data_IF_596995849596
#
_entry.id   IF_596995849596
#
_cell.length_a   1.000
_cell.length_b   1.000
_cell.length_c   1.000
_cell.angle_alpha   90.00
_cell.angle_beta   90.00
_cell.angle_gamma   90.00
#
_symmetry.space_group_name_H-M   'P 1'
#
loop_
_entity.id
_entity.type
_entity.pdbx_description
1 polymer ?
#
# COMPACT_ATOMS: atom_id res chain seq x y z
N UNK A 1 9.03 6.67 57.17
CA UNK A 1 8.70 7.87 55.94
C UNK A 1 7.41 7.61 54.96
N UNK A 2 6.03 8.69 55.40
CA UNK A 2 5.00 9.04 55.16
C UNK A 2 4.95 9.85 53.66
N UNK A 3 5.01 8.61 52.74
CA UNK A 3 4.31 9.21 50.98
C UNK A 3 2.84 10.16 51.02
N UNK A 4 3.06 11.50 51.10
CA UNK A 4 1.49 11.86 51.12
C UNK A 4 1.33 12.49 49.72
N UNK A 5 0.65 11.82 49.09
CA UNK A 5 -0.04 12.02 47.94
C UNK A 5 -0.61 13.53 47.82
N UNK A 6 -1.17 14.42 47.52
CA UNK A 6 -2.17 15.39 47.58
C UNK A 6 -2.38 15.38 46.11
N UNK A 7 -4.08 15.11 45.95
CA UNK A 7 -4.59 15.13 44.50
C UNK A 7 -5.83 16.96 44.31
N UNK A 8 -5.56 17.53 43.47
CA UNK A 8 -6.86 18.44 43.08
C UNK A 8 -7.87 17.99 42.63
N UNK A 9 -8.79 18.37 43.14
CA UNK A 9 -10.18 17.68 42.66
C UNK A 9 -10.77 18.98 42.18
N UNK A 10 -11.45 18.97 41.01
CA UNK A 10 -11.78 19.76 40.73
C UNK A 10 -13.15 19.58 41.11
N UNK A 11 -14.31 20.73 41.44
CA UNK A 11 -15.29 20.16 41.68
C UNK A 11 -16.34 20.44 40.46
N UNK A 12 -16.09 21.22 39.86
CA UNK A 12 -16.62 21.61 37.98
C UNK A 12 -16.58 20.22 37.49
N UNK A 13 -15.03 19.10 37.62
CA UNK A 13 -15.30 18.19 36.35
C UNK A 13 -16.14 17.19 37.09
N UNK A 14 -16.36 17.32 38.28
CA UNK A 14 -17.29 16.03 39.22
C UNK A 14 -18.75 16.30 38.72
N UNK A 15 -19.09 17.68 38.97
CA UNK A 15 -20.33 18.19 38.28
C UNK A 15 -20.38 17.69 36.78
N UNK A 16 -19.85 18.07 36.05
CA UNK A 16 -19.59 17.75 34.62
C UNK A 16 -20.19 16.14 34.71
N UNK A 17 -19.50 15.35 35.12
CA UNK A 17 -19.10 14.01 35.27
C UNK A 17 -20.76 13.14 35.74
N UNK A 18 -20.82 13.94 37.11
CA UNK A 18 -22.35 13.66 37.65
C UNK A 18 -23.87 14.04 36.52
N UNK A 19 -23.72 15.24 35.68
CA UNK A 19 -24.38 15.41 34.45
C UNK A 19 -24.58 14.56 33.48
N UNK A 20 -23.74 14.06 32.96
CA UNK A 20 -23.59 12.93 32.17
C UNK A 20 -24.14 11.95 32.80
N UNK A 21 -23.79 11.39 34.00
CA UNK A 21 -24.57 10.33 34.37
C UNK A 21 -26.00 10.24 34.28
N UNK A 22 -26.76 11.35 35.10
CA UNK A 22 -27.72 11.73 34.93
C UNK A 22 -28.79 12.05 33.53
N UNK A 23 -27.85 12.01 32.53
CA UNK A 23 -28.07 12.23 31.20
C UNK A 23 -28.78 13.83 30.84
N UNK A 24 -28.12 15.06 32.05
CA UNK A 24 -29.00 16.13 31.88
C UNK A 24 -27.92 16.94 31.03
N UNK A 25 -27.88 16.54 29.56
CA UNK A 25 -26.77 17.01 28.02
C UNK A 25 -26.48 18.55 28.28
N UNK A 26 -27.11 19.28 28.04
CA UNK A 26 -27.88 20.78 28.26
C UNK A 26 -26.76 21.50 29.36
N UNK A 27 -26.52 20.71 30.76
CA UNK A 27 -25.90 21.07 32.00
C UNK A 27 -24.79 20.97 31.86
N UNK A 28 -24.60 19.57 31.21
CA UNK A 28 -23.33 18.75 31.28
C UNK A 28 -22.23 19.94 29.89
N UNK A 29 -23.16 20.91 28.94
CA UNK A 29 -22.36 21.08 27.96
C UNK A 29 -22.08 23.00 28.65
N UNK A 30 -23.18 23.15 29.29
CA UNK A 30 -22.79 24.78 30.38
C UNK A 30 -21.79 24.20 31.13
N UNK A 31 -22.07 23.55 31.89
CA UNK A 31 -20.57 22.79 32.70
C UNK A 31 -18.96 23.17 32.45
N UNK A 32 -19.14 22.47 31.10
CA UNK A 32 -17.66 22.19 30.82
C UNK A 32 -17.36 23.45 29.47
N UNK A 33 -18.24 24.06 29.15
CA UNK A 33 -18.36 25.43 28.13
C UNK A 33 -17.37 26.77 29.12
N UNK A 34 -18.26 26.57 30.94
CA UNK A 34 -17.97 27.91 31.12
C UNK A 34 -17.06 27.86 32.44
N UNK A 35 -17.00 26.61 32.82
CA UNK A 35 -16.31 26.52 34.14
C UNK A 35 -15.02 25.38 34.24
N UNK A 36 -14.50 24.89 32.82
CA UNK A 36 -13.40 24.18 33.04
C UNK A 36 -12.27 24.04 32.60
N UNK A 37 -12.54 25.53 31.61
CA UNK A 37 -11.65 26.14 31.16
C UNK A 37 -10.86 25.20 29.81
N UNK A 38 -9.89 25.70 28.51
CA UNK A 38 -9.45 25.03 27.87
C UNK A 38 -8.26 23.86 28.24
N UNK A 39 -7.44 23.78 29.34
CA UNK A 39 -6.26 22.83 30.06
C UNK A 39 -7.11 21.60 30.43
N UNK A 40 -8.55 21.30 30.47
CA UNK A 40 -8.73 20.17 31.36
C UNK A 40 -9.56 19.40 29.87
N UNK A 41 -9.85 19.73 28.83
CA UNK A 41 -10.23 18.87 27.78
C UNK A 41 -10.25 17.60 27.63
N UNK A 42 -8.99 17.32 27.55
CA UNK A 42 -8.91 16.18 27.26
C UNK A 42 -9.05 14.58 28.40
N UNK A 43 -8.86 15.13 29.38
CA UNK A 43 -9.24 14.06 30.46
C UNK A 43 -10.96 14.37 30.71
N UNK A 44 -11.31 15.46 30.43
CA UNK A 44 -12.91 15.58 30.70
C UNK A 44 -13.81 14.88 29.14
N UNK A 45 -13.13 14.61 28.40
CA UNK A 45 -13.22 14.03 26.44
C UNK A 45 -13.51 12.13 27.04
N UNK A 46 -12.72 11.95 27.86
CA UNK A 46 -12.13 10.38 28.27
C UNK A 46 -13.50 9.73 28.70
N UNK A 47 -14.61 10.94 29.69
CA UNK A 47 -15.33 10.29 30.09
C UNK A 47 -16.26 9.81 29.68
N UNK A 48 -17.01 10.86 29.01
CA UNK A 48 -18.17 10.66 28.12
C UNK A 48 -17.50 9.48 26.69
N UNK A 49 -16.61 9.52 26.38
CA UNK A 49 -15.66 8.79 25.25
C UNK A 49 -16.10 6.85 26.28
N UNK A 50 -15.73 7.20 27.24
CA UNK A 50 -15.77 5.66 27.89
C UNK A 50 -17.15 4.88 28.22
N UNK A 51 -18.32 5.84 28.33
CA UNK A 51 -19.83 5.66 28.03
C UNK A 51 -20.10 5.62 26.56
N UNK A 52 -19.51 5.68 25.39
CA UNK A 52 -19.57 5.58 23.98
C UNK A 52 -20.60 7.05 23.51
N UNK A 53 -20.46 7.85 24.29
CA UNK A 53 -20.77 9.35 24.25
C UNK A 53 -19.77 10.30 22.92
N UNK A 54 -19.45 9.48 22.20
CA UNK A 54 -18.27 10.01 21.45
C UNK A 54 -18.89 11.13 20.20
N UNK A 55 -19.38 11.76 20.27
CA UNK A 55 -20.29 12.63 19.32
C UNK A 55 -20.00 13.92 20.64
N UNK A 56 -20.22 14.04 21.51
CA UNK A 56 -19.71 15.01 23.34
C UNK A 56 -18.37 14.91 23.31
N UNK A 57 -17.73 13.86 23.39
CA UNK A 57 -16.50 13.67 23.63
C UNK A 57 -15.90 14.40 22.37
N UNK A 58 -15.63 14.38 21.24
CA UNK A 58 -15.21 15.26 19.86
C UNK A 58 -16.27 16.69 20.42
N UNK A 59 -16.74 17.37 20.79
CA UNK A 59 -17.09 18.57 20.98
C UNK A 59 -16.20 18.96 22.14
N UNK A 60 -15.99 18.46 23.10
CA UNK A 60 -15.11 18.68 24.17
C UNK A 60 -13.60 18.58 24.35
N UNK A 61 -13.23 17.75 23.34
CA UNK A 61 -11.82 17.92 23.59
C UNK A 61 -11.10 18.84 22.91
N UNK A 62 -9.78 18.98 22.77
CA UNK A 62 -8.94 19.92 22.82
C UNK A 62 -7.90 19.30 22.17
N UNK A 63 -7.63 18.78 22.06
CA UNK A 63 -6.81 17.67 21.61
C UNK A 63 -6.78 17.03 19.90
N UNK A 64 -5.70 17.33 19.31
CA UNK A 64 -6.03 17.06 17.77
C UNK A 64 -6.25 15.75 17.81
N UNK A 65 -5.02 15.00 18.32
CA UNK A 65 -5.00 13.62 18.44
C UNK A 65 -5.89 12.77 18.61
N UNK A 66 -6.29 13.44 19.94
CA UNK A 66 -8.21 12.66 20.71
C UNK A 66 -8.68 12.99 19.68
N UNK A 67 -9.10 14.22 19.11
CA UNK A 67 -10.22 14.60 18.21
C UNK A 67 -9.42 13.74 16.77
N UNK A 68 -9.04 13.47 16.40
CA UNK A 68 -8.81 12.46 15.15
C UNK A 68 -9.62 11.23 15.06
N UNK A 69 -9.68 10.63 16.52
CA UNK A 69 -9.15 9.05 17.01
C UNK A 69 -11.16 9.26 16.77
N UNK A 70 -11.43 9.94 18.05
CA UNK A 70 -12.77 10.38 17.62
C UNK A 70 -13.94 10.47 16.73
N UNK A 71 -13.12 10.88 15.60
CA UNK A 71 -13.73 11.44 14.60
C UNK A 71 -13.72 9.87 13.48
N UNK A 72 -12.77 9.37 13.47
CA UNK A 72 -13.19 8.16 13.04
C UNK A 72 -13.42 6.96 13.52
N UNK A 73 -13.65 6.83 14.65
CA UNK A 73 -14.84 6.41 15.33
C UNK A 73 -16.18 6.35 15.31
N UNK A 74 -16.58 7.48 14.55
CA UNK A 74 -17.57 8.22 14.38
C UNK A 74 -18.49 8.29 13.10
N UNK A 75 -16.81 8.02 12.21
CA UNK A 75 -17.46 7.53 10.48
C UNK A 75 -17.16 9.02 9.88
N UNK A 76 -16.80 10.20 10.75
CA UNK A 76 -17.16 11.99 10.45
C UNK A 76 -15.71 11.62 9.53
N UNK A 77 -15.51 11.67 8.73
CA UNK A 77 -14.52 11.81 7.78
C UNK A 77 -13.88 12.76 7.63
N UNK A 78 -14.88 13.65 7.10
CA UNK A 78 -14.43 15.38 7.06
C UNK A 78 -14.21 15.78 7.99
N UNK A 79 -14.24 16.05 9.25
CA UNK A 79 -13.77 16.27 10.36
C UNK A 79 -12.08 15.81 10.68
N UNK A 80 -12.40 14.54 10.11
CA UNK A 80 -10.81 13.79 10.50
C UNK A 80 -10.04 14.43 9.28
N UNK A 81 -10.31 14.32 8.28
CA UNK A 81 -9.45 14.82 7.05
C UNK A 81 -9.03 16.57 7.42
N UNK A 82 -9.93 17.64 7.99
CA UNK A 82 -9.35 18.59 8.43
C UNK A 82 -8.58 18.79 9.27
N UNK A 83 -8.44 17.88 10.03
CA UNK A 83 -7.51 17.30 11.36
C UNK A 83 -5.81 17.30 10.86
N UNK A 84 -6.16 15.90 10.10
CA UNK A 84 -5.06 15.48 9.49
C UNK A 84 -4.16 17.02 8.77
N UNK A 85 -3.08 17.34 9.13
CA UNK A 85 -2.33 18.22 8.95
C UNK A 85 -1.65 18.16 6.91
N UNK A 86 -2.32 19.34 6.25
CA UNK A 86 -1.68 19.27 5.00
C UNK A 86 -0.22 20.05 5.17
N UNK A 87 0.80 19.44 5.94
CA UNK A 87 1.80 19.48 6.69
C UNK A 87 3.02 19.22 5.63
N UNK A 88 3.60 19.92 4.95
CA UNK A 88 4.69 19.49 3.80
C UNK A 88 5.47 18.53 4.31
N UNK A 89 5.52 18.03 5.90
CA UNK A 89 6.80 17.35 6.41
C UNK A 89 6.12 16.12 6.80
N UNK A 90 7.11 15.46 6.13
CA UNK A 90 6.41 13.76 6.23
C UNK A 90 7.28 13.67 7.56
N UNK A 91 6.63 13.67 8.26
CA UNK A 91 6.49 12.90 10.01
C UNK A 91 5.77 11.68 9.76
N UNK A 92 6.04 10.62 10.94
CA UNK A 92 5.67 9.11 10.67
C UNK A 92 4.45 8.73 11.38
N UNK A 93 4.35 10.07 12.21
CA UNK A 93 2.58 10.38 12.69
C UNK A 93 1.57 10.78 11.77
N UNK A 94 2.02 11.62 11.17
CA UNK A 94 1.04 12.29 9.86
C UNK A 94 1.23 10.77 8.98
N UNK A 95 2.20 10.08 8.77
CA UNK A 95 2.10 8.85 7.32
C UNK A 95 0.84 7.75 8.05
N UNK A 96 0.92 7.59 9.51
CA UNK A 96 0.06 6.76 10.12
C UNK A 96 -1.34 7.12 10.02
N UNK A 97 -1.81 8.69 10.24
CA UNK A 97 -3.07 9.06 10.35
C UNK A 97 -3.46 9.32 8.95
N UNK A 98 -2.60 9.44 8.00
CA UNK A 98 -3.49 8.95 6.38
C UNK A 98 -3.90 7.83 6.10
N UNK A 99 -3.06 6.49 6.54
CA UNK A 99 -3.15 5.57 6.40
C UNK A 99 -5.04 4.57 7.17
N UNK A 100 -4.61 5.05 8.30
CA UNK A 100 -5.56 5.04 9.45
C UNK A 100 -7.21 5.96 9.00
N UNK A 101 -7.26 6.94 8.29
CA UNK A 101 -7.94 7.25 7.56
C UNK A 101 -8.40 6.84 6.34
N UNK A 102 -7.42 6.41 5.52
CA UNK A 102 -7.30 5.30 4.31
C UNK A 102 -8.30 4.50 4.11
N UNK A 103 -8.11 3.67 5.39
CA UNK A 103 -8.46 2.66 5.49
C UNK A 103 -10.14 2.47 6.33
N UNK A 104 -10.38 3.87 6.74
CA UNK A 104 -11.71 3.93 7.43
C UNK A 104 -12.55 4.47 6.51
N UNK A 105 -11.60 5.12 5.74
CA UNK A 105 -12.55 5.87 4.02
C UNK A 105 -12.97 4.36 3.36
N UNK A 106 -12.28 3.29 2.99
CA UNK A 106 -12.17 1.77 2.49
C UNK A 106 -13.91 0.93 3.39
N UNK A 107 -13.31 1.44 4.07
CA UNK A 107 -14.55 0.39 5.42
C UNK A 107 -15.71 1.20 4.71
N UNK A 108 -16.19 2.67 4.99
CA UNK A 108 -17.12 3.25 4.24
C UNK A 108 -17.28 3.70 3.25
N UNK A 109 -16.92 3.11 2.02
CA UNK A 109 -16.92 2.71 0.91
C UNK A 109 -16.54 4.29 0.10
N UNK A 110 -15.84 5.29 0.51
CA UNK A 110 -15.31 6.09 0.07
C UNK A 110 -14.37 6.36 -0.91
N UNK A 111 -13.83 5.25 -1.37
CA UNK A 111 -12.70 4.76 -2.77
C UNK A 111 -12.08 6.45 -2.87
N UNK A 112 -12.39 7.45 -3.34
CA UNK A 112 -11.88 8.55 -3.84
C UNK A 112 -10.91 8.98 -2.93
N UNK A 113 -11.90 9.70 -1.64
CA UNK A 113 -11.38 9.36 -0.05
C UNK A 113 -9.99 8.59 0.15
N UNK A 114 -10.38 7.49 0.07
CA UNK A 114 -8.75 6.47 0.28
C UNK A 114 -8.00 6.52 -0.35
N UNK A 115 -8.07 7.05 -1.90
CA UNK A 115 -7.07 7.37 -2.84
C UNK A 115 -6.36 8.11 -2.29
N UNK A 116 -6.69 9.54 -2.41
CA UNK A 116 -6.18 10.92 -1.92
C UNK A 116 -5.17 10.25 -0.57
N UNK A 117 -5.97 9.53 0.87
CA UNK A 117 -5.06 9.21 1.78
C UNK A 117 -3.86 8.64 1.73
N UNK A 118 -4.20 7.13 0.65
CA UNK A 118 -3.10 6.56 0.73
C UNK A 118 -1.73 7.20 -0.24
N UNK A 119 -2.15 8.09 -1.18
CA UNK A 119 -0.98 9.05 -1.90
C UNK A 119 -0.53 9.69 -0.95
N UNK A 120 -1.28 10.64 -0.49
CA UNK A 120 -0.48 11.28 0.54
C UNK A 120 0.46 10.30 1.90
N UNK A 121 0.21 9.22 2.61
CA UNK A 121 0.80 8.46 3.03
C UNK A 121 2.01 7.73 2.27
N UNK A 122 1.78 8.04 1.32
CA UNK A 122 3.39 6.70 0.23
C UNK A 122 2.76 5.54 0.19
N UNK A 123 1.66 4.99 0.55
CA UNK A 123 1.34 3.70 0.58
C UNK A 123 1.39 3.28 -0.77
N UNK A 124 1.89 2.72 -1.37
CA UNK A 124 2.03 2.21 -3.17
C UNK A 124 1.92 0.59 -3.12
N UNK A 125 1.44 0.32 -1.60
CA UNK A 125 0.65 -1.16 -1.84
C UNK A 125 -0.62 -0.91 -1.28
N UNK A 126 -1.29 -0.38 -0.77
CA UNK A 126 -2.83 -0.13 -0.44
C UNK A 126 -3.03 0.72 -1.94
N UNK A 127 -2.24 1.58 -2.74
CA UNK A 127 -2.44 2.30 -3.69
C UNK A 127 -2.75 0.92 -4.78
N UNK A 128 -2.23 -0.20 -4.99
CA UNK A 128 -1.93 -1.28 -5.72
C UNK A 128 -3.17 -1.90 -5.99
N UNK A 129 -3.80 -1.98 -4.79
CA UNK A 129 -5.45 -2.90 -4.56
C UNK A 129 -6.73 -1.80 -5.06
N UNK A 130 -5.90 -0.18 -4.55
CA UNK A 130 -7.15 0.31 -5.14
C UNK A 130 -6.87 0.88 -7.13
N UNK A 131 -5.75 0.94 -7.41
CA UNK A 131 -5.48 1.77 -8.31
C UNK A 131 -5.48 0.55 -9.94
N UNK A 132 -6.35 -0.90 -9.80
CA UNK A 132 -6.21 -1.29 -11.28
C UNK A 132 -6.04 -1.04 -13.03
N UNK A 133 -6.59 0.33 -12.59
CA UNK A 133 -6.77 1.04 -13.68
C UNK A 133 -5.46 1.54 -14.13
N UNK A 134 -4.65 2.35 -12.83
CA UNK A 134 -3.38 2.76 -13.39
C UNK A 134 -2.29 2.41 -13.00
N UNK A 135 -1.99 1.20 -12.69
CA UNK A 135 -0.92 0.04 -12.27
C UNK A 135 0.20 0.71 -13.36
N UNK A 136 0.32 0.63 -14.23
CA UNK A 136 2.28 0.94 -14.80
C UNK A 136 2.34 2.39 -14.32
N UNK A 137 2.00 3.27 -14.19
CA UNK A 137 2.24 4.90 -13.52
C UNK A 137 2.75 4.54 -11.98
N UNK A 138 1.74 3.49 -11.34
CA UNK A 138 1.67 3.23 -10.05
C UNK A 138 3.79 1.88 -10.22
N UNK A 139 3.66 1.24 -11.20
CA UNK A 139 5.05 0.65 -11.34
C UNK A 139 5.91 1.34 -11.64
N UNK A 140 5.94 2.49 -12.38
CA UNK A 140 7.42 3.09 -12.79
C UNK A 140 7.67 4.31 -11.00
N UNK A 141 6.47 4.68 -10.29
CA UNK A 141 7.01 5.01 -9.29
C UNK A 141 7.41 3.92 -8.07
N UNK A 142 6.82 3.09 -8.21
CA UNK A 142 7.67 1.68 -7.04
C UNK A 142 9.12 1.70 -7.15
N UNK A 143 9.64 1.77 -8.62
CA UNK A 143 10.50 1.88 -9.14
C UNK A 143 11.51 2.58 -9.16
N UNK A 144 10.96 3.65 -8.83
CA UNK A 144 11.90 5.08 -8.48
C UNK A 144 12.09 5.30 -6.86
N UNK A 145 10.96 4.79 -6.39
CA UNK A 145 11.12 4.64 -4.40
C UNK A 145 12.18 3.49 -4.48
N UNK A 146 12.53 3.05 -5.26
CA UNK A 146 13.13 1.44 -4.80
C UNK A 146 12.62 0.56 -4.32
N UNK A 147 10.88 0.02 -4.16
CA UNK A 147 10.33 -0.46 -4.37
C UNK A 147 9.88 -1.92 -5.08
N UNK A 148 11.01 -2.23 -5.44
CA UNK A 148 11.34 -3.52 -6.77
C UNK A 148 10.28 -4.64 -6.73
N UNK A 149 9.87 -5.15 -5.68
CA UNK A 149 9.46 -6.02 -5.78
C UNK A 149 7.50 -5.60 -5.92
N UNK A 150 7.53 -4.57 -5.40
CA UNK A 150 5.97 -4.09 -5.54
C UNK A 150 5.95 -3.62 -7.28
N UNK A 151 7.08 -3.17 -7.70
CA UNK A 151 7.24 -2.85 -9.02
C UNK A 151 7.21 -4.29 -10.02
N UNK A 152 8.00 -4.97 -9.68
CA UNK A 152 8.13 -6.76 -10.32
C UNK A 152 6.48 -7.15 -10.36
N UNK A 153 5.81 -7.13 -9.23
CA UNK A 153 4.77 -8.12 -8.80
C UNK A 153 3.34 -6.91 -9.93
N UNK A 154 3.67 -5.64 -9.93
CA UNK A 154 2.86 -5.20 -11.11
C UNK A 154 2.57 -5.11 -11.96
N UNK A 155 4.10 -5.07 -12.61
CA UNK A 155 4.64 -5.41 -13.90
C UNK A 155 4.32 -6.71 -14.95
N UNK A 156 4.19 -7.74 -13.49
CA UNK A 156 3.53 -9.13 -13.94
C UNK A 156 2.44 -9.05 -13.98
N UNK A 157 1.36 -8.60 -13.20
CA UNK A 157 0.22 -8.66 -13.41
C UNK A 157 -0.22 -7.85 -14.91
N UNK A 158 -0.15 -6.19 -15.28
CA UNK A 158 -0.17 -5.86 -16.19
C UNK A 158 0.32 -6.54 -17.56
N UNK A 159 0.91 -7.20 -17.46
CA UNK A 159 1.52 -8.15 -18.45
C UNK A 159 3.19 -7.66 -18.86
N UNK A 160 3.21 -6.57 -18.58
CA UNK A 160 4.77 -6.39 -19.00
C UNK A 160 6.22 -7.10 -18.81
N UNK A 161 6.11 -8.37 -19.45
CA UNK A 161 7.30 -9.34 -18.60
C UNK A 161 8.47 -9.05 -19.17
N UNK A 162 8.82 -8.05 -20.32
CA UNK A 162 9.96 -7.43 -20.36
C UNK A 162 10.46 -6.60 -19.60
N UNK A 163 9.53 -5.74 -19.29
CA UNK A 163 10.21 -4.69 -17.56
C UNK A 163 10.32 -5.75 -16.37
N UNK A 164 9.75 -6.81 -16.56
CA UNK A 164 10.00 -7.63 -15.10
C UNK A 164 11.33 -8.13 -15.33
N UNK A 165 11.90 -8.74 -16.73
CA UNK A 165 13.17 -9.26 -16.74
C UNK A 165 14.29 -7.99 -16.41
N UNK A 166 13.92 -6.90 -17.69
CA UNK A 166 14.65 -5.75 -16.99
C UNK A 166 15.05 -5.69 -15.67
N UNK A 167 13.87 -5.51 -14.99
CA UNK A 167 14.05 -5.11 -13.26
C UNK A 167 14.98 -6.48 -12.52
N UNK A 168 14.91 -7.28 -13.00
CA UNK A 168 15.59 -8.67 -12.35
C UNK A 168 17.15 -8.20 -12.60
N UNK A 169 17.32 -8.25 -13.76
CA UNK A 169 18.74 -7.42 -14.48
C UNK A 169 19.34 -6.29 -13.78
N UNK A 170 18.50 -5.38 -13.66
CA UNK A 170 18.72 -4.11 -12.65
C UNK A 170 19.19 -4.10 -11.09
N UNK A 171 18.55 -5.11 -10.88
CA UNK A 171 18.66 -5.46 -9.43
C UNK A 171 19.60 -6.67 -8.79
N UNK A 172 20.65 -6.91 -9.62
CA UNK A 172 21.42 -8.30 -9.37
C UNK A 172 21.02 -9.65 -9.78
N UNK A 173 20.03 -9.99 -9.80
CA UNK A 173 19.02 -11.17 -10.03
C UNK A 173 18.89 -11.80 -11.62
N UNK A 174 20.21 -11.81 -11.87
CA UNK A 174 20.26 -12.68 -13.32
C UNK A 174 20.33 -13.82 -13.52
N UNK A 175 20.16 -14.35 -13.20
CA UNK A 175 19.73 -16.07 -12.57
C UNK A 175 18.44 -16.34 -12.61
N UNK A 176 17.77 -15.21 -11.56
CA UNK A 176 16.40 -15.17 -11.76
C UNK A 176 15.86 -15.27 -13.16
N UNK A 177 16.37 -13.58 -13.26
CA UNK A 177 15.86 -12.80 -14.90
C UNK A 177 16.30 -14.35 -16.28
N UNK A 178 16.86 -14.67 -16.05
CA UNK A 178 17.27 -15.91 -16.92
C UNK A 178 15.86 -17.33 -16.93
N UNK A 179 16.07 -17.70 -15.84
CA UNK A 179 14.85 -18.58 -15.40
C UNK A 179 13.36 -18.13 -16.17
N UNK A 180 13.51 -16.81 -15.80
CA UNK A 180 11.80 -16.28 -15.87
C UNK A 180 11.64 -16.07 -17.26
N UNK A 181 12.83 -15.08 -18.14
CA UNK A 181 13.05 -14.98 -19.33
C UNK A 181 12.33 -16.50 -20.24
N UNK A 182 13.31 -17.48 -19.96
CA UNK A 182 12.85 -19.06 -20.46
C UNK A 182 11.83 -19.55 -20.29
N UNK A 183 11.04 -18.91 -19.86
CA UNK A 183 9.38 -19.37 -19.04
C UNK A 183 8.43 -18.38 -19.41
N UNK A 184 8.89 -17.05 -19.93
CA UNK A 184 7.64 -16.52 -20.67
C UNK A 184 8.01 -14.75 -21.07
N UNK A 185 9.31 -15.21 -21.27
CA UNK A 185 9.91 -14.06 -22.69
C UNK A 185 11.18 -14.76 -23.19
N UNK A 186 11.28 -15.62 -23.60
CA UNK A 186 12.71 -16.46 -24.34
C UNK A 186 13.44 -15.68 -25.47
N UNK A 187 12.40 -14.62 -26.12
CA UNK A 187 13.13 -14.37 -26.79
C UNK A 187 14.21 -12.97 -26.48
N UNK A 188 14.19 -12.76 -24.57
CA UNK A 188 15.32 -11.92 -23.82
C UNK A 188 16.37 -13.63 -23.18
N UNK A 189 16.41 -14.53 -23.29
CA UNK A 189 17.21 -15.51 -23.07
C UNK A 189 18.45 -14.83 -23.16
N UNK A 190 18.73 -14.96 -24.84
CA UNK A 190 19.95 -14.60 -24.88
C UNK A 190 20.85 -13.46 -24.52
N UNK A 191 20.43 -12.31 -24.11
CA UNK A 191 20.40 -11.11 -23.21
C UNK A 191 20.49 -11.44 -22.10
N UNK A 192 19.76 -12.05 -20.89
CA UNK A 192 20.14 -12.35 -19.67
C UNK A 192 20.94 -13.40 -19.43
N UNK A 193 21.65 -14.53 -20.54
CA UNK A 193 22.40 -15.06 -20.32
C UNK A 193 23.86 -14.74 -20.31
N UNK A 194 23.74 -13.93 -21.22
CA UNK A 194 25.26 -12.76 -21.39
C UNK A 194 25.48 -12.28 -19.87
N UNK A 195 24.22 -11.44 -19.08
CA UNK A 195 24.24 -10.91 -18.18
C UNK A 195 25.18 -11.92 -16.75
N UNK A 196 24.40 -12.76 -17.18
CA UNK A 196 24.54 -13.94 -16.12
C UNK A 196 26.06 -14.24 -15.93
N UNK A 197 26.24 -14.86 -17.44
CA UNK A 197 27.92 -15.12 -17.57
C UNK A 197 28.86 -14.40 -17.36
N UNK A 198 28.17 -12.53 -17.83
CA UNK A 198 29.39 -12.19 -17.20
C UNK A 198 29.18 -11.56 -16.00
N UNK A 199 28.18 -11.23 -15.00
CA UNK A 199 28.20 -11.46 -13.77
C UNK A 199 29.47 -12.46 -12.93
N UNK A 200 29.08 -13.62 -13.33
CA UNK A 200 29.95 -15.01 -12.71
C UNK A 200 31.31 -14.36 -12.90
N UNK A 201 31.76 -14.10 -13.89
CA UNK A 201 33.29 -13.82 -14.63
C UNK A 201 33.90 -12.69 -13.44
N UNK A 202 33.26 -11.62 -13.33
CA UNK A 202 33.42 -10.66 -12.34
C UNK A 202 33.85 -11.19 -10.78
N UNK A 203 32.77 -12.46 -10.58
CA UNK A 203 32.90 -12.81 -9.56
C UNK A 203 33.49 -13.98 -9.32
N UNK A 204 34.87 -14.11 -10.07
CA UNK A 204 35.56 -14.82 -10.41
C UNK A 204 35.38 -16.56 -10.32
N UNK A 205 34.50 -17.28 -10.98
CA UNK A 205 33.38 -18.70 -11.63
C UNK A 205 33.57 -18.43 -12.78
N UNK A 206 34.76 -17.88 -13.69
CA UNK A 206 34.23 -18.29 -15.07
C UNK A 206 34.32 -19.67 -15.54
N UNK A 207 34.74 -21.07 -15.20
CA UNK A 207 34.33 -21.99 -15.48
C UNK A 207 32.59 -22.68 -15.32
N UNK A 208 32.10 -21.79 -14.41
CA UNK A 208 30.82 -22.27 -14.07
C UNK A 208 29.95 -20.53 -15.21
N UNK A 209 30.26 -19.75 -15.16
CA UNK A 209 30.12 -18.99 -16.60
C UNK A 209 30.37 -20.05 -17.99
N UNK A 210 30.88 -20.57 -18.06
CA UNK A 210 31.14 -21.54 -19.52
C UNK A 210 30.31 -22.54 -19.76
N UNK A 211 29.69 -23.40 -18.20
CA UNK A 211 28.24 -24.05 -18.33
C UNK A 211 27.12 -23.78 -18.75
N UNK A 212 27.11 -22.32 -18.93
CA UNK A 212 25.74 -21.62 -18.98
C UNK A 212 25.28 -21.96 -20.94
N UNK A 213 24.41 -22.59 -20.87
CA UNK A 213 23.78 -22.90 -22.76
C UNK A 213 23.37 -21.58 -22.66
N UNK A 214 24.30 -20.47 -23.99
CA UNK A 214 22.63 -19.53 -24.47
C UNK A 214 22.38 -19.98 -26.14
N UNK A 215 21.10 -19.49 -26.34
CA UNK A 215 20.70 -20.56 -27.49
C UNK A 215 20.91 -19.68 -28.78
N UNK A 216 21.63 -18.80 -28.70
CA UNK A 216 22.41 -18.27 -29.66
C UNK A 216 23.94 -18.94 -30.49
N UNK A 217 24.78 -19.42 -29.25
CA UNK A 217 25.62 -20.01 -29.30
C UNK A 217 25.87 -21.18 -29.66
N UNK A 218 24.68 -22.01 -28.83
CA UNK A 218 24.31 -23.58 -27.98
C UNK A 218 22.79 -24.16 -28.88
N UNK A 219 22.65 -23.65 -30.03
CA UNK A 219 21.06 -24.44 -30.25
C UNK A 219 20.96 -25.37 -30.16
N UNK A 220 22.40 -26.49 -30.40
CA UNK A 220 22.22 -27.78 -30.18
C UNK A 220 21.49 -28.27 -28.79
N UNK A 221 21.94 -27.87 -27.66
CA UNK A 221 21.48 -28.04 -26.55
C UNK A 221 19.90 -27.46 -26.46
N UNK A 222 19.64 -27.07 -26.75
CA UNK A 222 17.66 -26.21 -26.86
C UNK A 222 17.02 -27.34 -28.46
N UNK A 223 16.91 -28.62 -27.80
CA UNK A 223 16.07 -29.58 -28.97
C UNK A 223 14.40 -29.23 -28.97
N UNK A 224 13.83 -28.50 -27.75
CA UNK A 224 12.41 -28.03 -27.47
C UNK A 224 11.89 -27.21 -28.89
N UNK A 225 12.82 -26.80 -30.10
CA UNK A 225 12.21 -26.84 -30.88
C UNK A 225 12.07 -25.10 -30.82
N UNK A 226 13.63 -24.38 -30.72
CA UNK A 226 13.02 -22.72 -29.83
C UNK A 226 12.88 -21.72 -30.58
N UNK A 227 12.93 -21.91 -31.91
CA UNK A 227 12.61 -20.82 -32.80
C UNK A 227 11.30 -20.64 -32.76
N UNK A 228 10.68 -22.06 -32.88
CA UNK A 228 9.19 -21.87 -32.94
C UNK A 228 8.07 -21.58 -31.53
N UNK A 229 8.98 -21.22 -30.52
CA UNK A 229 8.52 -20.85 -29.38
C UNK A 229 8.94 -19.32 -29.09
N UNK A 230 10.07 -18.82 -30.12
CA UNK A 230 9.87 -17.65 -30.02
C UNK A 230 8.92 -16.91 -31.19
N UNK A 231 8.62 -17.31 -32.19
CA UNK A 231 7.61 -17.06 -33.03
C UNK A 231 6.06 -16.87 -32.06
N UNK A 232 6.33 -18.22 -31.50
CA UNK A 232 4.22 -18.57 -30.77
C UNK A 232 4.39 -16.94 -29.68
N UNK A 233 5.50 -16.53 -29.30
CA UNK A 233 5.79 -15.86 -27.97
C UNK A 233 5.45 -14.08 -29.07
N UNK A 234 5.79 -13.84 -30.17
CA UNK A 234 5.44 -12.67 -30.58
C UNK A 234 4.47 -12.25 -31.11
N UNK A 235 3.44 -13.17 -31.21
CA UNK A 235 2.21 -13.47 -32.04
C UNK A 235 2.15 -13.84 -32.95
N UNK A 236 3.27 -14.83 -33.27
CA UNK A 236 3.56 -14.73 -35.07
C UNK A 236 2.68 -16.36 -35.10
N UNK A 237 1.70 -16.51 -35.36
CA UNK A 237 1.13 -18.01 -35.26
C UNK A 237 0.68 -18.06 -36.41
N UNK A 238 1.92 -19.09 -36.91
CA UNK A 238 1.60 -19.98 -38.26
C UNK A 238 0.11 -20.30 -38.74
N UNK A 239 -0.40 -19.32 -39.69
CA UNK A 239 -2.16 -20.34 -39.88
C UNK A 239 -2.49 -21.41 -39.58
N UNK A 240 -2.84 -21.77 -38.53
CA UNK A 240 -3.33 -22.92 -38.32
C UNK A 240 -4.93 -23.27 -38.79
N UNK A 241 -4.79 -24.03 -40.31
CA UNK A 241 -5.63 -24.30 -40.60
C UNK A 241 -6.74 -24.62 -40.12
N UNK A 242 -8.16 -23.46 -40.24
CA UNK A 242 -9.02 -24.16 -38.96
C UNK A 242 -9.94 -25.35 -39.17
N UNK A 243 -10.06 -25.99 -38.48
CA UNK A 243 -10.72 -27.49 -38.81
C UNK A 243 -11.93 -27.35 -39.37
N UNK A 244 -12.37 -28.20 -40.52
CA UNK A 244 -13.05 -28.40 -41.06
C UNK A 244 -14.16 -28.49 -40.45
N UNK A 245 -15.26 -28.21 -40.03
CA UNK A 245 -16.12 -28.47 -39.34
C UNK A 245 -17.20 -29.08 -40.60
N UNK A 246 -17.08 -30.60 -40.30
CA UNK A 246 -18.36 -31.37 -40.86
C UNK A 246 -19.36 -30.93 -40.92
N UNK A 247 -19.90 -30.38 -42.35
CA UNK A 247 -21.37 -30.21 -42.69
C UNK A 247 -22.43 -31.42 -41.98
N UNK A 248 -23.15 -31.44 -41.60
CA UNK A 248 -23.74 -32.24 -40.98
C UNK A 248 -25.18 -32.19 -41.52
N UNK A 249 -25.19 -31.97 -42.95
CA UNK A 249 -26.67 -31.83 -43.57
C UNK A 249 -27.61 -33.00 -43.52
N UNK A 250 -28.48 -33.46 -42.80
CA UNK A 250 -29.73 -33.99 -43.07
C UNK A 250 -30.86 -33.16 -41.86
#
# INVERSE_FOLDING_TARGET
>A
DLNVNSHQLSLAVVGYQIAVIKGEMEEAENISRFKIGREGGGRLARFPEGRDLKELALKITTDSDHKFELALQLDDLETALDIVPISTEINPESITKWKSLGDRALAAWRFDLAKECFENAGDLGALMLLLMNELLKLAERAEREGQNNLAWSIWWTTGERERCVELLIKTGRVSEAALFARTYCPSLVPKTVVAWQSELKTKGRPKIAETIANPDVNPENFEEGWEAIIEKERGETPQTESPVLVDVGA
#
